data_IF_446880412774
#
_entry.id   IF_446880412774
#
_cell.length_a   1.000
_cell.length_b   1.000
_cell.length_c   1.000
_cell.angle_alpha   90.00
_cell.angle_beta   90.00
_cell.angle_gamma   90.00
#
_symmetry.space_group_name_H-M   'P 1'
#
loop_
_entity.id
_entity.type
_entity.pdbx_description
1 polymer ?
#
# COMPACT_ATOMS: atom_id res chain seq x y z
N UNK A 1 49.97 -0.79 21.24
CA UNK A 1 49.07 -1.82 22.30
C UNK A 1 48.30 -1.91 21.80
N UNK A 2 47.91 -3.47 20.82
CA UNK A 2 46.76 -3.80 20.99
C UNK A 2 45.69 -4.32 22.11
N UNK A 3 44.79 -3.47 22.61
CA UNK A 3 43.80 -4.22 23.61
C UNK A 3 43.13 -5.42 22.94
N UNK A 4 43.57 -6.73 23.34
CA UNK A 4 43.33 -7.76 23.24
C UNK A 4 41.43 -8.05 23.78
N UNK A 5 41.29 -7.44 25.00
CA UNK A 5 39.90 -7.45 25.42
C UNK A 5 38.88 -6.81 24.59
N UNK A 6 39.34 -5.83 23.95
CA UNK A 6 38.12 -4.99 22.85
C UNK A 6 37.76 -6.09 22.12
N UNK A 7 38.84 -6.05 21.19
CA UNK A 7 38.88 -7.32 19.89
C UNK A 7 37.96 -8.63 19.87
N UNK A 8 38.22 -8.97 21.50
CA UNK A 8 36.97 -10.17 21.96
C UNK A 8 35.50 -10.24 21.99
N UNK A 9 35.24 -8.85 22.96
CA UNK A 9 34.14 -8.24 22.85
C UNK A 9 33.83 -7.98 21.77
N UNK A 10 34.13 -7.63 20.65
CA UNK A 10 33.49 -6.96 19.03
C UNK A 10 33.52 -8.74 18.73
N UNK A 11 34.09 -9.17 18.51
CA UNK A 11 34.12 -10.59 17.77
C UNK A 11 33.07 -11.66 18.69
N UNK A 12 32.66 -11.50 20.20
CA UNK A 12 31.99 -12.52 20.27
C UNK A 12 30.52 -11.68 19.92
N UNK A 13 30.41 -9.73 20.12
CA UNK A 13 28.87 -9.49 20.03
C UNK A 13 28.82 -10.02 18.10
N UNK A 14 29.72 -9.65 17.12
CA UNK A 14 29.61 -9.91 16.07
C UNK A 14 28.78 -11.39 15.56
N UNK A 15 29.31 -12.51 16.20
CA UNK A 15 28.98 -13.61 16.51
C UNK A 15 27.48 -14.12 16.74
N UNK A 16 26.95 -13.63 17.60
CA UNK A 16 25.83 -13.69 18.75
C UNK A 16 24.40 -12.61 17.50
N UNK A 17 25.21 -11.72 17.08
CA UNK A 17 24.32 -11.14 16.09
C UNK A 17 24.32 -12.04 14.77
N UNK A 18 25.10 -12.64 14.42
CA UNK A 18 25.06 -13.22 12.74
C UNK A 18 24.17 -14.71 13.15
N UNK A 19 24.19 -15.26 14.55
CA UNK A 19 23.33 -16.58 15.15
C UNK A 19 21.92 -16.15 15.05
N UNK A 20 21.83 -14.44 15.48
CA UNK A 20 20.26 -14.82 16.30
C UNK A 20 19.28 -13.67 14.98
N UNK A 21 20.50 -13.19 13.76
CA UNK A 21 19.57 -12.87 12.93
C UNK A 21 19.04 -13.65 11.86
N UNK A 22 19.32 -14.75 11.51
CA UNK A 22 18.78 -15.94 10.98
C UNK A 22 17.62 -16.74 11.07
N UNK A 23 17.79 -16.86 13.00
CA UNK A 23 16.68 -17.32 13.79
C UNK A 23 15.43 -16.63 13.36
N UNK A 24 15.19 -15.26 13.22
CA UNK A 24 14.50 -14.03 14.15
C UNK A 24 13.83 -14.06 12.43
N UNK A 25 14.81 -14.23 11.49
CA UNK A 25 14.03 -14.09 10.22
C UNK A 25 13.34 -15.42 10.38
N UNK A 26 13.41 -16.69 10.27
CA UNK A 26 12.89 -18.08 9.92
C UNK A 26 11.39 -18.10 11.09
N UNK A 27 11.55 -17.01 12.19
CA UNK A 27 10.64 -16.81 12.98
C UNK A 27 9.46 -16.26 12.64
N UNK A 28 9.96 -15.48 12.05
CA UNK A 28 8.73 -14.55 10.99
C UNK A 28 8.57 -15.23 9.49
N UNK A 29 9.27 -16.25 9.04
CA UNK A 29 8.74 -16.51 8.28
C UNK A 29 7.61 -17.91 8.30
N UNK A 30 7.86 -18.40 9.81
CA UNK A 30 6.66 -19.09 10.07
C UNK A 30 5.40 -18.86 10.44
N UNK A 31 5.74 -17.73 11.49
CA UNK A 31 4.64 -17.02 12.05
C UNK A 31 3.66 -16.54 11.14
N UNK A 32 4.26 -16.31 10.07
CA UNK A 32 3.02 -15.84 9.09
C UNK A 32 2.15 -16.67 8.36
N UNK A 33 2.41 -17.96 8.33
CA UNK A 33 1.80 -18.97 7.96
C UNK A 33 0.80 -19.85 8.31
N UNK A 34 1.95 -19.48 10.12
CA UNK A 34 0.82 -19.75 11.09
C UNK A 34 -0.29 -19.26 11.26
N UNK A 35 0.04 -18.04 11.45
CA UNK A 35 -0.79 -17.28 11.85
C UNK A 35 -2.08 -17.23 10.85
N UNK A 36 -2.26 -17.48 9.56
CA UNK A 36 -3.08 -16.96 8.49
C UNK A 36 -3.76 -18.49 8.79
N UNK A 37 -2.80 -19.81 9.36
CA UNK A 37 -3.78 -21.03 9.27
C UNK A 37 -4.76 -21.41 10.21
N UNK A 38 -4.53 -20.43 11.93
CA UNK A 38 -5.20 -20.65 13.32
C UNK A 38 -6.40 -19.29 12.60
N UNK A 39 -6.03 -18.50 11.70
CA UNK A 39 -7.22 -17.79 11.28
C UNK A 39 -8.37 -18.61 10.39
N UNK A 40 -8.20 -19.04 9.76
CA UNK A 40 -8.16 -20.11 8.44
C UNK A 40 -9.20 -21.08 9.03
N UNK A 41 -8.41 -21.78 10.60
CA UNK A 41 -9.15 -22.55 11.48
C UNK A 41 -10.40 -22.34 11.77
N UNK A 42 -10.10 -20.85 12.66
CA UNK A 42 -11.27 -20.24 13.27
C UNK A 42 -12.64 -19.89 12.48
N UNK A 43 -11.78 -19.93 11.39
CA UNK A 43 -13.06 -19.21 9.87
C UNK A 43 -13.76 -20.39 9.66
N UNK A 44 -13.03 -22.44 9.42
CA UNK A 44 -13.58 -23.10 9.76
C UNK A 44 -14.73 -23.80 10.58
N UNK A 45 -14.14 -23.94 11.57
CA UNK A 45 -15.21 -23.62 12.90
C UNK A 45 -16.35 -22.61 12.84
N UNK A 46 -16.46 -21.70 12.53
CA UNK A 46 -17.59 -20.60 12.13
C UNK A 46 -18.09 -20.72 11.45
N UNK A 47 -18.09 -21.09 10.20
CA UNK A 47 -18.53 -20.90 8.98
C UNK A 47 -18.40 -22.26 7.79
N UNK A 48 -17.29 -23.07 8.11
CA UNK A 48 -17.31 -23.84 7.44
C UNK A 48 -16.33 -24.07 6.38
N UNK A 49 -15.44 -22.73 6.24
CA UNK A 49 -14.94 -22.31 4.88
C UNK A 49 -13.74 -21.64 5.61
N UNK A 50 -12.92 -22.51 5.57
CA UNK A 50 -11.25 -21.96 5.65
C UNK A 50 -10.92 -20.49 5.11
N UNK A 51 -11.21 -20.43 3.93
CA UNK A 51 -11.15 -19.32 3.03
C UNK A 51 -12.52 -18.53 2.69
N UNK A 52 -12.69 -18.53 3.71
CA UNK A 52 -14.17 -17.39 3.91
C UNK A 52 -13.31 -15.85 3.22
N UNK A 53 -12.41 -15.75 4.00
CA UNK A 53 -11.91 -14.39 3.79
C UNK A 53 -11.76 -13.56 2.58
N UNK A 54 -11.55 -14.84 1.81
CA UNK A 54 -11.02 -14.56 0.10
C UNK A 54 -12.64 -15.14 -0.44
N UNK A 55 -13.71 -15.58 -0.22
CA UNK A 55 -14.94 -15.24 -0.60
C UNK A 55 -15.70 -14.51 -0.60
N UNK A 56 -15.67 -13.76 0.76
CA UNK A 56 -16.18 -12.66 1.00
C UNK A 56 -16.25 -11.62 0.17
N UNK A 57 -14.53 -11.37 -0.73
CA UNK A 57 -14.46 -10.29 -1.62
C UNK A 57 -15.12 -10.57 -3.04
N UNK A 58 -15.93 -11.84 -3.36
CA UNK A 58 -17.08 -12.00 -3.94
C UNK A 58 -18.48 -11.10 -3.97
N UNK A 59 -18.45 -10.68 -2.77
CA UNK A 59 -19.51 -9.76 -2.55
C UNK A 59 -19.26 -8.61 -2.99
N UNK A 60 -17.77 -8.03 -2.95
CA UNK A 60 -17.54 -6.76 -3.38
C UNK A 60 -17.54 -6.94 -5.13
N UNK A 61 -17.67 -7.91 -5.41
CA UNK A 61 -17.28 -7.84 -6.54
C UNK A 61 -16.62 -7.23 -7.95
N UNK A 62 -15.35 -7.73 -7.13
CA UNK A 62 -13.73 -7.79 -7.48
C UNK A 62 -13.58 -8.62 -8.39
N UNK A 63 -13.06 -8.77 -9.24
CA UNK A 63 -12.31 -9.72 -10.05
C UNK A 63 -10.68 -9.29 -10.36
N UNK A 64 -10.21 -10.63 -11.01
CA UNK A 64 -9.30 -10.73 -11.71
C UNK A 64 -8.94 -10.49 -13.09
N UNK A 65 -8.41 -8.72 -13.50
CA UNK A 65 -8.01 -8.30 -14.86
C UNK A 65 -6.70 -7.37 -15.10
N UNK A 66 -6.63 -6.94 -16.12
CA UNK A 66 -5.76 -6.59 -16.55
C UNK A 66 -5.07 -5.45 -15.46
N UNK A 67 -3.88 -5.56 -15.11
CA UNK A 67 -4.11 -3.93 -14.24
C UNK A 67 -3.76 -2.55 -14.36
N UNK A 68 -3.82 -2.71 -16.19
CA UNK A 68 -4.16 -1.16 -16.19
C UNK A 68 -5.53 -0.85 -16.87
N UNK A 69 -5.94 -2.24 -16.76
CA UNK A 69 -8.04 -1.88 -17.02
C UNK A 69 -8.13 -0.84 -15.94
N UNK A 70 -8.15 -0.61 -14.93
CA UNK A 70 -8.98 0.05 -14.21
C UNK A 70 -8.82 1.58 -13.92
N UNK A 71 -7.00 1.52 -14.17
CA UNK A 71 -6.56 2.83 -14.30
C UNK A 71 -7.26 3.99 -16.34
N UNK A 72 -7.35 2.79 -16.95
CA UNK A 72 -7.87 3.01 -18.02
C UNK A 72 -9.17 3.30 -18.58
N UNK A 73 -9.83 2.70 -17.72
CA UNK A 73 -11.77 3.06 -17.44
C UNK A 73 -11.95 4.02 -16.22
N UNK A 74 -11.31 4.82 -15.52
CA UNK A 74 -11.50 5.78 -14.70
C UNK A 74 -11.04 6.80 -15.55
N UNK A 75 -9.86 7.28 -16.53
CA UNK A 75 -9.49 7.89 -17.16
C UNK A 75 -10.83 8.39 -18.27
N UNK A 76 -11.41 6.84 -19.36
CA UNK A 76 -12.57 7.17 -20.01
C UNK A 76 -13.34 7.72 -19.17
N UNK A 77 -13.61 7.36 -17.83
CA UNK A 77 -14.61 8.23 -16.96
C UNK A 77 -14.59 9.78 -16.73
N UNK A 78 -13.35 9.90 -16.92
CA UNK A 78 -12.99 11.68 -16.19
C UNK A 78 -13.68 12.47 -17.33
N UNK A 79 -13.39 11.71 -18.61
CA UNK A 79 -14.05 12.10 -20.16
C UNK A 79 -15.02 12.42 -20.52
N UNK A 80 -15.50 11.30 -19.94
CA UNK A 80 -17.53 10.99 -20.17
C UNK A 80 -18.34 11.55 -18.83
N UNK A 81 -17.93 12.11 -17.94
CA UNK A 81 -18.78 12.02 -17.09
C UNK A 81 -18.74 13.70 -16.45
N UNK A 82 -19.41 14.22 -15.92
CA UNK A 82 -19.96 15.93 -15.81
C UNK A 82 -18.61 15.80 -15.49
N UNK A 83 -17.93 17.24 -15.00
CA UNK A 83 -16.93 17.58 -14.17
C UNK A 83 -16.88 17.66 -12.92
N UNK A 84 -18.45 18.61 -12.70
CA UNK A 84 -18.87 18.49 -11.48
C UNK A 84 -19.74 17.74 -10.70
N UNK A 85 -19.31 16.03 -10.65
CA UNK A 85 -20.14 15.76 -10.35
C UNK A 85 -19.60 14.54 -9.38
N UNK A 86 -20.26 14.05 -7.84
CA UNK A 86 -19.35 13.30 -6.70
C UNK A 86 -18.54 12.03 -7.37
N UNK A 87 -18.69 11.52 -8.24
CA UNK A 87 -18.48 10.28 -9.03
C UNK A 87 -17.09 10.51 -9.64
N UNK A 88 -17.29 11.92 -10.23
CA UNK A 88 -15.66 12.56 -10.44
C UNK A 88 -14.63 12.90 -10.14
N UNK A 89 -14.87 13.43 -8.96
CA UNK A 89 -14.01 14.02 -7.60
C UNK A 89 -13.13 12.65 -7.08
N UNK A 90 -14.54 11.67 -6.66
CA UNK A 90 -14.00 10.63 -6.31
C UNK A 90 -12.92 9.72 -7.24
N UNK A 91 -13.00 9.36 -8.39
CA UNK A 91 -12.37 8.88 -9.53
C UNK A 91 -10.89 9.78 -9.40
N UNK A 92 -11.00 11.12 -9.14
CA UNK A 92 -9.92 12.20 -9.84
C UNK A 92 -9.15 11.29 -8.61
N UNK A 93 -9.40 11.48 -6.89
CA UNK A 93 -8.71 11.20 -6.08
C UNK A 93 -8.48 9.64 -6.25
N UNK A 94 -8.92 9.13 -6.60
CA UNK A 94 -8.42 7.30 -6.56
C UNK A 94 -7.16 7.40 -7.49
N UNK A 95 -6.89 8.24 -8.68
CA UNK A 95 -6.43 8.24 -9.88
C UNK A 95 -5.22 8.86 -9.20
N UNK A 96 -5.49 10.02 -8.87
CA UNK A 96 -4.49 10.51 -8.25
C UNK A 96 -3.48 10.16 -7.39
N UNK A 97 -4.05 9.22 -6.10
CA UNK A 97 -3.28 8.25 -5.16
C UNK A 97 -2.60 7.23 -5.94
N UNK A 98 -3.30 6.66 -7.13
CA UNK A 98 -2.83 5.58 -7.41
C UNK A 98 -1.40 5.95 -8.28
N UNK A 99 -1.70 7.49 -8.63
CA UNK A 99 -0.42 7.74 -9.42
C UNK A 99 0.58 7.88 -8.96
N UNK A 100 0.38 8.87 -7.86
CA UNK A 100 1.40 9.36 -6.74
C UNK A 100 2.31 8.37 -6.27
N UNK A 101 1.64 7.42 -6.00
CA UNK A 101 2.40 6.30 -5.47
C UNK A 101 3.20 5.28 -6.09
N UNK A 102 2.15 5.21 -7.54
CA UNK A 102 3.34 4.46 -8.36
C UNK A 102 4.68 5.56 -8.53
N UNK A 103 4.46 6.84 -9.20
CA UNK A 103 5.34 7.79 -8.99
C UNK A 103 6.59 7.67 -7.74
N UNK A 104 6.45 7.83 -6.31
CA UNK A 104 7.08 7.15 -5.46
C UNK A 104 7.56 5.96 -5.59
N UNK A 105 6.90 5.45 -5.59
CA UNK A 105 7.67 3.62 -5.95
C UNK A 105 8.66 3.80 -6.79
N UNK A 106 8.37 4.07 -8.26
CA UNK A 106 9.25 4.09 -9.19
C UNK A 106 10.78 5.28 -8.98
N UNK A 107 10.79 6.35 -7.73
CA UNK A 107 11.27 7.14 -7.44
C UNK A 107 12.53 6.34 -6.78
N UNK A 108 11.84 4.85 -5.73
CA UNK A 108 12.35 4.58 -5.08
C UNK A 108 13.46 3.51 -5.75
N UNK A 109 13.25 2.93 -6.99
CA UNK A 109 14.31 2.28 -8.03
C UNK A 109 15.24 3.40 -8.77
N UNK A 110 14.84 4.49 -9.39
CA UNK A 110 15.35 5.17 -9.81
C UNK A 110 15.32 6.73 -9.55
N UNK A 111 16.57 7.42 -10.33
CA UNK A 111 16.41 8.74 -9.62
C UNK A 111 17.67 9.39 -8.22
N UNK A 112 17.49 10.37 -7.84
CA UNK A 112 18.18 10.85 -6.83
C UNK A 112 17.61 10.72 -5.34
N UNK A 113 16.29 9.71 -4.91
CA UNK A 113 16.04 9.58 -4.05
C UNK A 113 16.13 7.83 -4.05
N UNK A 114 16.64 7.11 -4.83
CA UNK A 114 16.73 5.60 -4.68
C UNK A 114 17.17 5.42 -3.49
N UNK A 115 16.49 4.22 -3.14
CA UNK A 115 16.99 3.39 -2.30
C UNK A 115 18.15 2.28 -2.33
N UNK A 116 18.87 1.82 -1.61
CA UNK A 116 19.98 0.75 -1.43
C UNK A 116 19.46 -0.28 -1.91
N UNK A 117 20.43 -1.10 -2.59
CA UNK A 117 19.69 -2.43 -2.94
C UNK A 117 19.54 -3.37 -1.74
N UNK A 118 20.12 -2.88 -0.28
CA UNK A 118 20.01 -3.85 0.73
C UNK A 118 18.60 -3.42 1.52
N UNK A 119 17.79 -2.45 0.61
CA UNK A 119 16.10 -2.38 0.91
C UNK A 119 15.30 -2.60 0.17
N UNK A 120 15.70 -3.22 -0.82
CA UNK A 120 14.67 -3.00 -1.68
C UNK A 120 13.58 -4.62 -1.25
N UNK A 121 13.00 -4.61 -0.74
CA UNK A 121 12.25 -5.15 -0.03
C UNK A 121 11.27 -4.35 0.72
N UNK A 122 11.43 -3.12 0.69
CA UNK A 122 10.42 -2.11 1.16
C UNK A 122 9.83 -1.63 -0.35
N UNK A 123 10.40 -1.56 -1.58
CA UNK A 123 9.80 -0.93 -3.07
C UNK A 123 9.06 -1.99 -3.50
N UNK A 124 9.72 -3.14 -3.32
CA UNK A 124 8.98 -4.42 -3.81
C UNK A 124 8.07 -5.00 -3.21
N UNK A 125 7.82 -4.57 -1.41
CA UNK A 125 6.54 -4.70 -1.01
C UNK A 125 5.60 -3.57 -1.50
N UNK A 126 5.89 -2.81 -1.06
CA UNK A 126 5.01 -1.74 -1.72
C UNK A 126 4.92 -2.09 -3.23
N UNK A 127 5.31 -1.98 -4.31
CA UNK A 127 4.89 -2.71 -5.65
C UNK A 127 4.15 -3.68 -5.52
N UNK A 128 4.06 -4.98 -4.42
CA UNK A 128 3.19 -6.10 -5.02
C UNK A 128 1.79 -5.46 -4.60
N UNK A 129 1.81 -4.41 -3.22
CA UNK A 129 0.32 -3.91 -2.69
C UNK A 129 0.30 -3.04 -4.09
N UNK A 130 0.51 -2.47 -5.07
CA UNK A 130 0.34 -1.83 -5.85
C UNK A 130 -0.41 -2.76 -6.98
N UNK A 131 0.25 -3.67 -7.37
CA UNK A 131 -0.03 -4.30 -8.57
C UNK A 131 -1.66 -5.23 -7.98
N UNK A 132 -1.19 -5.34 -6.93
CA UNK A 132 -3.05 -6.95 -6.24
C UNK A 132 -3.72 -5.86 -6.67
N UNK A 133 -3.67 -4.10 -5.99
CA UNK A 133 -4.93 -3.19 -6.11
C UNK A 133 -5.55 -3.56 -7.56
N UNK A 134 -4.40 -2.78 -8.15
CA UNK A 134 -4.46 -2.91 -9.90
C UNK A 134 -5.24 -4.10 -10.70
N UNK A 135 -4.83 -5.80 -9.70
CA UNK A 135 -5.04 -7.03 -10.41
C UNK A 135 -6.27 -7.12 -10.32
N UNK A 136 -7.16 -6.65 -8.66
CA UNK A 136 -8.61 -6.71 -8.37
C UNK A 136 -9.52 -5.61 -8.37
N UNK A 137 -9.83 -5.05 -9.42
CA UNK A 137 -10.26 -4.21 -9.46
C UNK A 137 -12.01 -4.40 -9.33
N UNK A 138 -12.74 -3.24 -8.78
CA UNK A 138 -14.18 -3.12 -8.73
C UNK A 138 -14.68 -3.30 -10.01
N UNK A 139 -15.33 -4.68 -10.44
CA UNK A 139 -16.35 -4.95 -11.91
C UNK A 139 -17.71 -4.07 -11.81
N UNK A 140 -17.99 -3.60 -13.20
CA UNK A 140 -18.69 -3.03 -13.82
C UNK A 140 -20.48 -3.36 -12.98
N UNK A 141 -21.11 -2.89 -12.29
CA UNK A 141 -22.59 -3.50 -12.00
C UNK A 141 -23.56 -2.46 -13.10
N UNK A 142 -24.76 -3.25 -13.65
CA UNK A 142 -26.04 -2.66 -13.83
C UNK A 142 -26.64 -1.68 -12.79
N UNK A 143 -27.07 -0.76 -13.09
CA UNK A 143 -27.89 0.38 -12.78
C UNK A 143 -27.34 0.79 -11.51
N UNK A 144 -26.05 0.52 -11.27
CA UNK A 144 -25.20 1.30 -9.94
C UNK A 144 -23.85 2.17 -10.26
N UNK A 145 -23.95 2.96 -9.87
CA UNK A 145 -22.64 3.52 -9.62
C UNK A 145 -21.62 2.71 -9.53
N UNK A 146 -20.51 3.00 -10.98
CA UNK A 146 -19.46 2.24 -10.62
C UNK A 146 -18.05 2.85 -10.83
N UNK A 147 -17.27 2.56 -9.53
CA UNK A 147 -15.83 3.08 -9.70
C UNK A 147 -14.91 1.87 -9.77
N UNK A 148 -14.19 1.67 -10.60
CA UNK A 148 -13.23 1.22 -10.99
C UNK A 148 -12.07 0.61 -9.91
N UNK A 149 -11.75 2.21 -9.15
CA UNK A 149 -9.89 2.21 -8.75
C UNK A 149 -10.59 2.45 -6.90
N UNK A 150 -11.58 2.24 -6.67
CA UNK A 150 -12.76 2.32 -5.28
C UNK A 150 -12.01 1.70 -4.24
N UNK A 151 -11.77 2.89 -3.05
CA UNK A 151 -11.00 2.26 -2.13
C UNK A 151 -9.16 2.56 -2.57
N UNK A 152 -8.58 2.54 -3.44
CA UNK A 152 -7.08 3.01 -4.05
C UNK A 152 -6.27 4.13 -3.09
N UNK A 153 -7.12 5.44 -2.94
CA UNK A 153 -6.51 5.96 -2.07
C UNK A 153 -6.16 5.53 -0.85
N UNK A 154 -7.05 4.64 -0.09
CA UNK A 154 -6.58 4.01 0.87
C UNK A 154 -5.52 2.96 1.16
N UNK A 155 -5.67 2.24 -0.05
CA UNK A 155 -4.88 0.97 0.27
C UNK A 155 -3.53 1.53 -0.66
N UNK A 156 -3.37 2.37 -1.46
CA UNK A 156 -1.77 2.84 -1.41
C UNK A 156 -0.93 3.01 -0.25
N UNK A 157 -1.99 3.49 0.66
CA UNK A 157 -1.05 4.06 1.98
C UNK A 157 -0.25 3.29 2.86
N UNK A 158 -0.96 1.59 2.70
CA UNK A 158 -0.11 0.42 3.01
C UNK A 158 1.33 0.43 2.59
N UNK A 159 1.56 1.14 1.21
CA UNK A 159 2.97 0.99 0.71
C UNK A 159 3.77 2.02 1.10
N UNK A 160 4.21 2.26 2.51
CA UNK A 160 4.62 2.69 3.15
C UNK A 160 5.94 3.54 2.81
N UNK A 161 6.68 2.85 2.37
CA UNK A 161 8.33 3.13 1.56
C UNK A 161 7.69 4.46 0.60
N UNK A 162 6.27 4.75 0.23
CA UNK A 162 6.07 5.70 -0.73
C UNK A 162 6.50 7.42 0.20
N UNK A 163 5.77 6.90 1.21
CA UNK A 163 6.24 8.17 2.60
C UNK A 163 7.61 8.46 3.10
N UNK A 164 8.26 7.48 2.89
CA UNK A 164 10.31 7.40 3.04
C UNK A 164 10.56 8.08 1.95
N UNK A 165 10.28 7.90 0.40
CA UNK A 165 10.32 9.00 -0.63
C UNK A 165 10.19 10.06 -0.57
N UNK A 166 8.87 10.59 0.09
CA UNK A 166 8.29 11.71 0.18
C UNK A 166 8.55 12.22 1.35
N UNK A 167 8.73 12.11 2.43
CA UNK A 167 10.35 12.76 3.66
C UNK A 167 10.86 13.27 2.68
N UNK A 168 12.07 12.39 1.83
CA UNK A 168 13.30 12.77 1.84
C UNK A 168 13.21 13.92 0.87
N UNK A 169 12.15 13.86 -0.08
CA UNK A 169 11.61 15.35 -1.09
C UNK A 169 11.04 16.38 -0.41
N UNK A 170 10.68 16.43 0.62
CA UNK A 170 10.37 17.15 1.91
C UNK A 170 11.30 17.57 2.57
N UNK A 171 12.37 16.78 2.95
CA UNK A 171 13.84 17.30 3.54
C UNK A 171 14.52 18.22 2.75
N UNK A 172 14.48 17.75 1.06
CA UNK A 172 15.28 18.54 0.66
C UNK A 172 14.72 19.42 -0.14
N UNK A 173 13.54 20.00 -0.34
CA UNK A 173 12.86 21.06 -0.43
C UNK A 173 11.59 21.30 0.60
N UNK A 174 12.26 22.41 1.27
CA UNK A 174 11.10 23.12 1.97
C UNK A 174 9.92 23.73 1.44
N UNK A 175 10.02 24.34 0.67
CA UNK A 175 8.94 24.37 -0.29
C UNK A 175 8.12 23.51 -0.56
N UNK A 176 8.63 22.46 -0.62
CA UNK A 176 7.41 21.24 -1.18
C UNK A 176 6.75 20.84 0.25
N UNK A 177 7.79 20.76 1.40
CA UNK A 177 7.20 20.14 2.82
C UNK A 177 6.44 21.06 3.23
N UNK A 178 6.38 22.22 2.90
CA UNK A 178 5.58 23.74 3.50
C UNK A 178 3.87 22.93 2.66
N UNK A 179 3.93 23.30 1.03
CA UNK A 179 2.95 22.78 0.73
C UNK A 179 2.46 21.80 0.85
N UNK A 180 2.94 20.09 0.61
CA UNK A 180 2.52 18.87 1.16
C UNK A 180 1.58 18.90 2.42
N UNK A 181 2.30 19.90 3.43
CA UNK A 181 1.82 19.80 4.81
C UNK A 181 0.21 20.58 4.80
N UNK A 182 0.41 21.80 3.66
CA UNK A 182 -0.91 22.93 3.77
C UNK A 182 -2.04 22.20 2.81
N UNK A 183 -1.64 21.36 2.14
CA UNK A 183 -2.91 20.06 1.41
C UNK A 183 -2.85 19.28 1.89
N UNK A 184 -2.10 18.24 2.42
CA UNK A 184 -2.53 16.84 3.15
C UNK A 184 -3.17 16.93 4.12
N UNK A 185 -2.97 17.81 5.57
CA UNK A 185 -3.65 18.30 6.49
C UNK A 185 -5.27 18.44 6.40
N UNK A 186 -5.84 19.07 5.77
CA UNK A 186 -7.27 19.58 5.16
C UNK A 186 -7.59 18.37 4.75
N UNK A 187 -7.19 18.17 3.43
CA UNK A 187 -7.61 16.50 2.82
C UNK A 187 -7.39 15.22 3.23
N UNK A 188 -6.85 15.49 4.59
CA UNK A 188 -7.15 14.18 5.41
C UNK A 188 -8.29 14.21 6.31
N UNK A 189 -8.91 15.77 6.82
CA UNK A 189 -9.77 16.19 7.67
C UNK A 189 -10.44 15.73 6.93
N UNK A 190 -10.82 15.76 5.49
CA UNK A 190 -11.80 16.09 4.47
C UNK A 190 -12.19 14.67 4.18
N UNK A 191 -11.32 13.91 3.68
CA UNK A 191 -11.71 12.73 3.53
C UNK A 191 -11.83 11.61 4.65
N UNK A 192 -11.29 11.94 5.97
CA UNK A 192 -11.75 11.32 7.14
C UNK A 192 -13.62 11.59 7.84
N UNK A 193 -13.67 12.99 7.41
CA UNK A 193 -15.23 13.37 7.31
C UNK A 193 -16.14 12.11 6.49
N UNK A 194 -15.89 12.48 5.74
CA UNK A 194 -16.39 11.74 4.36
C UNK A 194 -16.71 10.44 4.55
N UNK A 195 -15.82 9.91 5.03
CA UNK A 195 -15.75 8.18 5.50
C UNK A 195 -16.60 8.32 6.42
N UNK A 196 -16.08 8.53 7.57
CA UNK A 196 -17.13 8.86 8.50
C UNK A 196 -19.07 9.06 8.38
N UNK A 197 -18.92 9.93 7.25
CA UNK A 197 -20.14 10.25 7.09
C UNK A 197 -20.78 8.99 6.15
N UNK A 198 -20.05 8.30 5.85
CA UNK A 198 -21.12 7.19 4.46
C UNK A 198 -20.87 7.78 3.12
N UNK A 199 -20.53 9.08 3.29
CA UNK A 199 -20.81 9.47 1.75
C UNK A 199 -19.70 8.89 1.12
N UNK A 200 -18.50 9.04 1.34
CA UNK A 200 -17.05 8.30 0.60
C UNK A 200 -16.92 6.84 0.44
N UNK A 201 -17.85 5.70 0.90
CA UNK A 201 -18.29 3.91 1.11
C UNK A 201 -19.46 4.24 -0.39
N UNK A 202 -18.60 4.14 -1.64
CA UNK A 202 -19.67 3.51 -2.77
C UNK A 202 -19.39 1.98 -2.94
#
# INVERSE_FOLDING_TARGET
>A
RQNWPLLREEWQHKELSRMIRPLANLSAVLLIPLGLGIYSFGLYRRFHDPLAFIHAQSNWRQGLTFPLYAPLATLKKLVTLPFFSFTTAHNIIDLSAALLFAVLLAMCFVGPYRLNRSQWTFPVFGLLILITTMLYPNLPRPGGIYDPLASTQRLVLEAFVGFIILARLGCRHPKFHHVYLFIALPMLAFLTLQFMTGHWTV
#
